data_IF_753396077151
#
_entry.id   IF_753396077151
#
_cell.length_a   1.000
_cell.length_b   1.000
_cell.length_c   1.000
_cell.angle_alpha   90.00
_cell.angle_beta   90.00
_cell.angle_gamma   90.00
#
_symmetry.space_group_name_H-M   'P 1'
#
loop_
_entity.id
_entity.type
_entity.pdbx_description
1 polymer ?
#
# COMPACT_ATOMS: atom_id res chain seq x y z
N UNK A 1 -5.86 20.76 -17.86
CA UNK A 1 -5.11 20.24 -17.06
C UNK A 1 -4.00 19.93 -18.26
N UNK A 2 -2.33 20.08 -18.65
CA UNK A 2 -1.94 20.37 -19.56
C UNK A 2 -2.60 20.79 -21.03
N UNK A 3 -2.84 21.72 -21.05
CA UNK A 3 -4.03 22.12 -21.84
C UNK A 3 -4.94 21.06 -22.63
N UNK A 4 -5.50 20.07 -21.99
CA UNK A 4 -6.27 19.87 -22.35
C UNK A 4 -7.80 19.98 -21.31
N UNK A 5 -8.98 19.81 -21.87
CA UNK A 5 -10.05 20.16 -21.55
C UNK A 5 -10.28 19.01 -20.80
N UNK A 6 -10.98 19.05 -19.28
CA UNK A 6 -11.41 17.84 -18.97
C UNK A 6 -12.83 18.21 -18.37
N UNK A 7 -13.80 17.13 -18.44
CA UNK A 7 -15.44 17.56 -18.37
C UNK A 7 -15.17 16.66 -16.84
N UNK A 8 -16.39 17.86 -15.77
CA UNK A 8 -16.47 17.38 -14.69
C UNK A 8 -17.78 16.86 -14.33
N UNK A 9 -17.93 15.73 -13.96
CA UNK A 9 -19.95 15.23 -13.87
C UNK A 9 -20.41 15.70 -12.72
N UNK A 10 -21.31 16.32 -12.35
CA UNK A 10 -21.49 16.29 -10.98
C UNK A 10 -23.03 14.69 -10.40
N UNK A 11 -22.56 13.95 -10.45
CA UNK A 11 -23.40 12.69 -10.14
C UNK A 11 -23.07 12.19 -9.19
N UNK A 12 -23.88 11.85 -7.94
CA UNK A 12 -23.65 10.88 -6.66
C UNK A 12 -23.61 9.51 -6.87
N UNK A 13 -24.45 8.89 -7.91
CA UNK A 13 -25.10 8.09 -8.31
C UNK A 13 -23.82 7.49 -9.65
N UNK A 14 -23.18 6.21 -9.35
CA UNK A 14 -21.93 6.23 -10.23
C UNK A 14 -22.97 5.34 -11.53
N UNK A 15 -23.60 5.13 -11.05
CA UNK A 15 -25.10 4.03 -12.15
C UNK A 15 -24.93 5.03 -13.57
N UNK A 16 -25.33 6.16 -13.35
CA UNK A 16 -25.82 7.16 -13.81
C UNK A 16 -24.81 8.18 -14.58
N UNK A 17 -23.83 7.77 -14.50
CA UNK A 17 -22.21 8.37 -15.16
C UNK A 17 -22.39 7.80 -16.56
N UNK A 18 -21.81 8.65 -17.42
CA UNK A 18 -21.49 8.20 -19.38
C UNK A 18 -20.44 7.13 -19.59
N UNK A 19 -20.43 6.97 -18.60
CA UNK A 19 -18.89 6.34 -18.94
C UNK A 19 -19.00 5.18 -20.15
N UNK A 20 -20.46 4.41 -20.68
CA UNK A 20 -20.50 3.68 -22.02
C UNK A 20 -20.28 4.81 -23.09
N UNK A 21 -21.13 5.97 -22.94
CA UNK A 21 -21.11 7.24 -24.24
C UNK A 21 -19.59 7.43 -24.59
N UNK A 22 -19.17 7.96 -23.45
CA UNK A 22 -17.47 8.40 -23.32
C UNK A 22 -16.44 7.33 -23.79
N UNK A 23 -16.69 5.85 -24.12
CA UNK A 23 -15.89 5.14 -24.21
C UNK A 23 -14.97 4.92 -23.18
N UNK A 24 -15.20 4.76 -21.84
CA UNK A 24 -14.42 4.62 -20.29
C UNK A 24 -13.71 3.29 -20.36
N UNK A 25 -12.42 2.96 -20.88
CA UNK A 25 -11.57 2.31 -20.61
C UNK A 25 -11.44 1.12 -18.98
N UNK A 26 -11.53 2.20 -18.20
CA UNK A 26 -11.25 2.19 -16.97
C UNK A 26 -11.41 3.73 -16.03
N UNK A 27 -12.47 2.58 -15.07
CA UNK A 27 -12.97 3.93 -13.94
C UNK A 27 -12.24 3.44 -12.56
N UNK A 28 -11.24 4.84 -12.31
CA UNK A 28 -10.55 4.59 -10.81
C UNK A 28 -11.95 5.28 -9.73
N UNK A 29 -12.08 4.59 -8.40
CA UNK A 29 -12.68 4.60 -7.58
C UNK A 29 -11.82 5.26 -6.49
N UNK A 30 -11.52 6.84 -6.29
CA UNK A 30 -11.09 7.48 -5.37
C UNK A 30 -12.36 7.93 -4.56
N UNK A 31 -13.49 7.88 -4.08
CA UNK A 31 -14.73 8.42 -3.35
C UNK A 31 -14.65 7.60 -1.82
N UNK A 32 -13.73 6.27 -1.52
CA UNK A 32 -13.61 5.72 -0.92
C UNK A 32 -15.03 5.52 -0.03
N UNK A 33 -16.67 5.58 -0.92
CA UNK A 33 -17.49 5.01 -0.50
C UNK A 33 -18.18 3.91 -1.29
N UNK A 34 -17.52 3.43 -2.56
CA UNK A 34 -17.86 2.51 -3.74
C UNK A 34 -16.59 1.46 -3.18
N UNK A 35 -16.18 0.87 -2.06
CA UNK A 35 -15.04 -0.20 -1.76
C UNK A 35 -15.58 -1.40 -1.66
N UNK A 36 -15.91 -1.78 -2.48
CA UNK A 36 -16.46 -3.52 -2.25
C UNK A 36 -16.91 -3.75 -3.52
N UNK A 37 -16.33 -5.14 -4.36
CA UNK A 37 -17.03 -5.49 -5.44
C UNK A 37 -18.66 -5.08 -5.80
N UNK A 38 -19.56 -5.49 -5.27
CA UNK A 38 -20.67 -5.01 -5.14
C UNK A 38 -20.99 -3.73 -5.80
N UNK A 39 -20.53 -2.80 -4.64
CA UNK A 39 -20.56 -0.93 -4.76
C UNK A 39 -20.33 -0.55 -5.91
N UNK A 40 -18.73 -1.55 -6.36
CA UNK A 40 -18.03 -0.38 -7.55
C UNK A 40 -18.24 -0.93 -8.99
N UNK A 41 -19.50 -2.32 -9.04
CA UNK A 41 -20.11 -2.83 -9.99
C UNK A 41 -21.37 -1.88 -10.26
N UNK A 42 -21.25 -0.72 -9.90
CA UNK A 42 -22.01 0.62 -10.56
C UNK A 42 -21.51 1.33 -11.51
N UNK A 43 -20.33 1.14 -11.89
CA UNK A 43 -19.56 1.80 -12.93
C UNK A 43 -19.33 1.23 -13.66
N UNK A 44 -19.67 -0.86 -13.97
CA UNK A 44 -19.66 -1.00 -15.03
C UNK A 44 -21.11 -1.16 -15.76
N UNK A 45 -22.37 -1.18 -14.81
CA UNK A 45 -23.33 -0.84 -14.76
C UNK A 45 -23.88 0.94 -15.93
N UNK A 46 -23.08 1.59 -15.22
CA UNK A 46 -22.87 2.77 -16.65
C UNK A 46 -22.20 2.79 -17.79
N UNK A 47 -21.32 1.70 -18.48
CA UNK A 47 -20.63 1.30 -18.92
C UNK A 47 -19.15 1.23 -19.59
N UNK A 48 -18.43 1.49 -17.98
CA UNK A 48 -17.12 0.90 -17.91
C UNK A 48 -16.84 -0.55 -18.35
N UNK A 49 -15.83 -0.29 -18.80
CA UNK A 49 -15.00 -2.05 -19.01
C UNK A 49 -14.34 -2.59 -17.66
N UNK A 50 -13.40 -1.70 -17.11
CA UNK A 50 -13.03 -2.17 -15.73
C UNK A 50 -13.20 -1.48 -14.55
N UNK A 51 -12.99 -1.16 -13.65
CA UNK A 51 -12.51 -0.60 -12.30
C UNK A 51 -11.70 -0.86 -11.27
N UNK A 52 -10.65 0.22 -11.20
CA UNK A 52 -9.74 -0.06 -10.11
C UNK A 52 -9.99 0.73 -8.64
N UNK A 53 -10.42 0.12 -7.46
CA UNK A 53 -10.13 0.73 -6.36
C UNK A 53 -9.58 1.56 -5.34
N UNK A 54 -9.24 2.22 -5.67
CA UNK A 54 -8.31 3.45 -4.77
C UNK A 54 -8.39 3.24 -3.35
N UNK A 55 -8.79 1.84 -2.81
CA UNK A 55 -8.60 1.58 -1.39
C UNK A 55 -8.53 0.01 -0.93
N UNK A 56 -8.37 -0.11 -0.27
CA UNK A 56 -9.01 -2.01 0.47
C UNK A 56 -10.27 -1.66 0.16
N UNK A 57 -9.98 -3.31 -0.60
CA UNK A 57 -12.10 -3.59 -0.90
C UNK A 57 -12.10 -4.66 -0.72
N UNK A 58 -13.04 -5.51 0.76
CA UNK A 58 -13.34 -6.78 0.87
C UNK A 58 -12.20 -7.94 0.07
N UNK A 59 -13.02 -9.37 0.72
CA UNK A 59 -11.49 -10.57 0.38
C UNK A 59 -12.90 -11.05 -1.29
N UNK A 60 -13.68 -10.54 -2.14
CA UNK A 60 -14.33 -10.78 -3.29
C UNK A 60 -13.87 -10.23 -4.64
N UNK A 61 -12.50 -10.07 -4.52
CA UNK A 61 -11.85 -9.26 -5.29
C UNK A 61 -10.41 -9.24 -5.33
N UNK A 62 -9.86 -9.51 -6.14
CA UNK A 62 -8.15 -9.10 -6.46
C UNK A 62 -7.70 -7.95 -5.79
N UNK A 63 -7.25 -8.36 -4.66
CA UNK A 63 -5.97 -7.03 -4.30
C UNK A 63 -4.61 -7.14 -4.73
N UNK A 64 -4.24 -6.10 -5.60
CA UNK A 64 -3.16 -6.11 -6.35
C UNK A 64 -1.99 -4.83 -5.58
N UNK A 65 -0.69 -5.67 -5.44
CA UNK A 65 0.76 -4.67 -5.05
C UNK A 65 1.51 -4.98 -6.51
N UNK A 66 1.42 -3.64 -7.42
CA UNK A 66 2.40 -3.85 -8.91
C UNK A 66 3.79 -4.20 -8.13
N UNK A 67 4.01 -5.46 -9.43
CA UNK A 67 5.76 -6.14 -9.13
C UNK A 67 5.61 -6.83 -8.05
N UNK A 68 4.53 -7.19 -7.04
CA UNK A 68 4.13 -8.53 -6.00
C UNK A 68 3.62 -9.38 -6.80
N UNK A 69 2.44 -8.95 -6.70
CA UNK A 69 1.27 -9.85 -7.22
C UNK A 69 0.09 -9.35 -8.98
N UNK A 70 0.87 -8.38 -9.68
CA UNK A 70 -0.05 -8.26 -10.36
C UNK A 70 0.39 -9.21 -11.84
N UNK A 71 0.62 -10.11 -12.17
CA UNK A 71 0.86 -11.46 -12.72
C UNK A 71 -0.35 -12.21 -12.40
N UNK A 72 -1.15 -12.18 -11.33
CA UNK A 72 -2.23 -12.90 -10.67
C UNK A 72 -3.68 -12.73 -11.63
N UNK A 73 -3.64 -11.61 -12.25
CA UNK A 73 -4.60 -10.19 -13.20
C UNK A 73 -4.34 -11.41 -14.51
N UNK A 74 -6.14 -11.10 -14.50
CA UNK A 74 -6.53 -11.76 -16.21
C UNK A 74 -7.63 -10.73 -16.73
N UNK A 75 -7.59 -11.49 -18.29
CA UNK A 75 -8.81 -10.56 -18.80
C UNK A 75 -9.93 -10.46 -18.35
N UNK A 76 -10.47 -11.33 -17.65
CA UNK A 76 -11.84 -11.41 -17.45
C UNK A 76 -11.76 -10.56 -15.75
N UNK A 77 -10.96 -10.64 -15.48
CA UNK A 77 -10.67 -9.23 -14.18
C UNK A 77 -11.66 -7.78 -14.52
N UNK A 78 -12.68 -7.59 -14.24
CA UNK A 78 -13.26 -6.73 -14.15
C UNK A 78 -13.00 -5.14 -13.05
N UNK A 79 -13.19 -5.55 -11.78
CA UNK A 79 -13.08 -4.83 -10.81
C UNK A 79 -12.04 -5.56 -9.84
N UNK A 80 -11.04 -4.72 -9.38
CA UNK A 80 -9.71 -4.61 -8.78
C UNK A 80 -9.76 -3.68 -7.78
N UNK A 81 -8.77 -4.13 -6.42
CA UNK A 81 -8.28 -3.27 -5.81
C UNK A 81 -6.64 -2.85 -5.71
N UNK A 82 -6.17 -1.35 -5.55
CA UNK A 82 -5.06 -1.52 -5.60
C UNK A 82 -4.38 -1.19 -4.22
N UNK A 83 -5.24 -2.03 -3.54
CA UNK A 83 -5.01 -1.64 -1.70
C UNK A 83 -4.85 -0.43 -1.21
N UNK A 84 -3.70 -0.35 -0.21
CA UNK A 84 -3.52 0.64 0.43
C UNK A 84 -1.61 0.81 0.52
N UNK A 85 -1.40 2.25 0.48
CA UNK A 85 -0.23 2.84 0.62
C UNK A 85 0.93 1.81 1.28
N UNK A 86 0.46 1.91 2.65
CA UNK A 86 0.97 0.97 3.26
C UNK A 86 1.56 0.03 3.08
N UNK A 87 0.31 -1.00 2.29
CA UNK A 87 0.33 -2.05 1.63
C UNK A 87 1.22 -2.53 0.35
N UNK A 88 1.08 -1.04 -0.13
CA UNK A 88 2.49 -1.31 -1.46
C UNK A 88 4.04 -1.00 -1.01
N UNK A 89 3.49 -0.21 0.41
CA UNK A 89 5.46 -0.11 1.05
C UNK A 89 5.39 -1.61 1.51
N UNK A 90 4.85 -2.29 2.29
CA UNK A 90 5.20 -3.45 3.21
C UNK A 90 5.29 -4.76 2.15
N UNK A 91 4.43 -4.91 0.74
CA UNK A 91 4.65 -6.15 -0.02
C UNK A 91 5.72 -6.59 -0.19
N UNK A 92 6.39 -5.53 -1.13
CA UNK A 92 7.65 -5.78 -2.80
C UNK A 92 8.88 -6.49 -1.14
N UNK A 93 9.06 -5.25 0.49
CA UNK A 93 9.66 -5.28 1.64
C UNK A 93 9.83 -6.82 2.31
N UNK A 94 8.44 -7.04 2.57
CA UNK A 94 7.76 -8.54 3.02
C UNK A 94 8.67 -10.38 2.04
N UNK A 95 7.81 -9.94 0.54
CA UNK A 95 8.09 -10.72 -0.20
C UNK A 95 10.06 -11.03 -0.38
N UNK A 96 10.49 -9.74 -0.36
CA UNK A 96 12.14 -10.14 -0.57
C UNK A 96 12.47 -11.15 0.33
N UNK A 97 12.08 -10.18 1.85
CA UNK A 97 12.60 -10.77 3.01
C UNK A 97 11.80 -12.56 3.31
N UNK A 98 10.91 -12.60 2.65
CA UNK A 98 10.19 -14.05 3.08
C UNK A 98 11.06 -14.51 1.87
N UNK A 99 11.17 -14.26 0.49
CA UNK A 99 11.79 -15.49 -0.50
C UNK A 99 13.97 -15.30 -0.10
N UNK A 100 14.02 -14.75 0.62
CA UNK A 100 15.19 -14.77 1.29
C UNK A 100 15.26 -16.13 2.85
N UNK A 101 14.85 -16.01 3.48
CA UNK A 101 14.62 -16.20 4.66
C UNK A 101 12.90 -16.10 5.52
N UNK A 102 12.11 -17.85 5.20
CA UNK A 102 11.16 -17.69 5.46
C UNK A 102 10.36 -16.93 6.91
N UNK A 103 9.55 -16.22 6.62
CA UNK A 103 8.71 -15.76 7.36
C UNK A 103 8.00 -16.52 8.55
N UNK A 104 7.96 -16.46 9.65
CA UNK A 104 7.70 -17.52 10.58
C UNK A 104 6.36 -16.53 10.97
N UNK A 105 6.75 -15.53 11.54
CA UNK A 105 5.89 -14.11 12.29
C UNK A 105 6.22 -13.50 12.24
N UNK A 106 5.27 -11.99 12.42
CA UNK A 106 5.87 -10.99 12.05
C UNK A 106 5.39 -9.48 12.64
N UNK A 107 5.51 -8.51 13.40
CA UNK A 107 4.65 -7.34 14.03
C UNK A 107 4.89 -6.06 12.70
N UNK A 108 4.43 -5.86 11.79
CA UNK A 108 4.70 -4.40 11.43
C UNK A 108 4.10 -3.07 11.84
N UNK A 109 4.95 -2.46 11.84
CA UNK A 109 4.44 -0.83 12.45
C UNK A 109 4.71 0.51 11.07
N UNK A 110 3.70 1.12 11.38
CA UNK A 110 3.78 2.09 10.02
C UNK A 110 4.05 3.76 11.11
N UNK A 111 5.09 4.28 10.82
CA UNK A 111 4.65 5.60 11.39
C UNK A 111 4.87 6.16 10.27
N UNK A 112 3.38 6.93 10.52
CA UNK A 112 2.91 7.75 9.56
C UNK A 112 2.46 8.71 8.92
N UNK A 113 1.96 9.77 7.85
CA UNK A 113 2.19 10.63 7.81
C UNK A 113 0.75 11.45 8.35
N UNK A 114 -0.23 12.56 9.01
CA UNK A 114 -1.41 12.42 8.95
C UNK A 114 -1.98 13.03 7.82
N UNK A 115 -2.98 12.42 7.63
CA UNK A 115 -3.93 12.57 6.30
C UNK A 115 -5.52 13.03 6.20
N UNK A 116 -6.14 13.45 5.43
CA UNK A 116 -7.41 14.12 5.17
C UNK A 116 -8.77 12.79 6.32
N UNK A 117 -8.42 11.89 6.44
CA UNK A 117 -8.69 11.20 7.69
C UNK A 117 -9.31 11.54 8.93
N UNK A 118 -7.85 12.06 9.16
CA UNK A 118 -8.16 12.45 10.76
C UNK A 118 -8.61 14.38 10.33
N UNK A 119 -9.39 15.02 11.96
CA UNK A 119 -9.04 16.03 11.86
C UNK A 119 -7.80 16.97 12.65
N UNK A 120 -7.28 17.83 11.48
CA UNK A 120 -6.44 18.99 11.45
C UNK A 120 -6.06 19.67 13.23
N UNK A 121 -7.16 20.25 13.18
CA UNK A 121 -7.90 20.75 14.43
C UNK A 121 -8.73 19.65 15.34
N UNK A 122 -8.39 19.54 16.55
CA UNK A 122 -9.67 18.98 17.35
C UNK A 122 -11.16 19.21 16.86
N UNK A 123 -11.72 17.98 16.94
CA UNK A 123 -12.86 18.15 16.76
C UNK A 123 -13.71 16.92 16.56
N UNK A 124 -15.02 16.83 16.31
CA UNK A 124 -16.09 15.45 16.19
C UNK A 124 -15.66 15.26 14.86
N UNK A 125 -14.77 13.58 15.30
CA UNK A 125 -14.68 12.74 14.00
C UNK A 125 -15.78 12.23 13.09
N UNK A 126 -16.17 12.55 11.77
CA UNK A 126 -17.52 11.37 11.38
C UNK A 126 -17.51 10.45 11.52
N UNK A 127 -16.59 9.24 12.04
CA UNK A 127 -16.91 8.26 12.33
C UNK A 127 -16.86 7.76 13.78
N UNK A 128 -17.03 8.93 14.76
CA UNK A 128 -16.70 8.45 15.83
C UNK A 128 -15.33 8.45 16.50
N UNK A 129 -14.41 8.04 16.25
CA UNK A 129 -13.07 8.10 16.60
C UNK A 129 -12.40 8.61 17.07
N UNK A 130 -12.06 8.88 18.77
CA UNK A 130 -11.89 9.59 19.69
C UNK A 130 -10.11 9.86 19.15
N UNK A 131 -9.73 9.08 18.41
CA UNK A 131 -8.04 9.32 18.39
C UNK A 131 -7.91 10.28 17.25
N UNK A 132 -8.45 9.85 16.05
CA UNK A 132 -8.39 10.45 15.14
C UNK A 132 -9.57 12.27 14.98
N UNK A 133 -10.40 12.44 15.99
CA UNK A 133 -10.84 13.56 17.01
C UNK A 133 -9.68 14.37 16.97
N UNK A 134 -8.38 14.32 17.56
CA UNK A 134 -7.74 15.33 17.90
C UNK A 134 -6.48 15.83 16.70
N UNK A 135 -6.15 16.47 17.07
CA UNK A 135 -5.12 17.42 16.57
C UNK A 135 -4.11 16.81 15.31
N UNK A 136 -4.28 16.32 14.05
CA UNK A 136 -2.91 15.86 13.90
C UNK A 136 -1.85 16.34 13.55
N UNK A 137 -1.76 17.58 13.32
CA UNK A 137 -0.83 18.50 13.13
C UNK A 137 -0.02 18.38 14.62
N UNK A 138 -0.72 18.02 15.36
CA UNK A 138 0.02 18.52 17.30
C UNK A 138 -0.01 16.93 17.79
N UNK A 139 -0.31 15.69 17.86
CA UNK A 139 -0.42 14.52 18.35
C UNK A 139 0.57 13.33 17.37
N UNK A 140 0.97 12.18 18.23
CA UNK A 140 0.93 11.00 17.72
C UNK A 140 -0.20 10.41 18.19
N UNK A 141 -0.80 10.31 16.92
CA UNK A 141 -2.72 9.37 17.22
C UNK A 141 -2.20 7.96 16.89
N UNK A 142 -2.27 6.99 17.87
CA UNK A 142 -1.95 5.47 17.91
C UNK A 142 -3.33 4.70 16.40
N UNK A 143 -3.49 4.47 15.80
CA UNK A 143 -4.43 4.12 14.94
C UNK A 143 -3.90 2.39 14.39
N UNK A 144 -5.19 1.64 14.25
CA UNK A 144 -5.18 0.45 13.66
C UNK A 144 -5.12 0.48 12.11
N UNK A 145 -4.27 -0.85 11.61
CA UNK A 145 -4.22 -0.55 10.16
C UNK A 145 -4.36 -1.84 9.38
N UNK A 146 -5.13 -2.55 8.64
CA UNK A 146 -5.62 -3.15 7.65
C UNK A 146 -4.34 -3.71 7.47
N UNK A 147 -3.27 -3.29 6.88
CA UNK A 147 -1.68 -3.62 5.82
C UNK A 147 -1.42 -4.53 6.43
N UNK A 148 -0.66 -5.13 7.42
CA UNK A 148 -0.60 -6.63 7.82
C UNK A 148 -1.54 -8.08 7.59
N UNK A 149 -3.15 -7.39 7.57
CA UNK A 149 -3.95 -8.57 6.97
C UNK A 149 -4.05 -8.36 5.59
N UNK A 150 -4.11 -7.21 5.09
CA UNK A 150 -4.15 -7.18 3.43
C UNK A 150 -2.71 -8.14 2.55
N UNK A 151 -1.49 -8.22 3.20
CA UNK A 151 -0.67 -8.97 2.87
C UNK A 151 -0.57 -10.49 2.44
N UNK A 152 -1.64 -11.11 3.40
CA UNK A 152 -2.51 -12.17 2.86
C UNK A 152 -2.76 -12.56 1.64
N UNK A 153 -3.20 -11.26 1.36
CA UNK A 153 -3.95 -11.35 -0.20
C UNK A 153 -3.75 -11.15 -1.33
N UNK A 154 -1.84 -10.90 -0.92
CA UNK A 154 -1.23 -10.28 -1.77
C UNK A 154 0.15 -11.28 -1.94
N UNK A 155 0.52 -11.77 -0.77
CA UNK A 155 1.20 -12.82 -0.65
C UNK A 155 0.55 -13.83 -0.20
N UNK A 156 0.29 -15.12 -0.18
CA UNK A 156 -0.66 -16.20 0.67
C UNK A 156 -0.21 -16.90 1.77
N UNK A 157 1.64 -16.73 1.20
CA UNK A 157 2.12 -17.82 2.15
C UNK A 157 2.65 -16.71 3.71
N UNK A 158 2.28 -15.29 3.70
CA UNK A 158 2.24 -15.01 4.68
C UNK A 158 0.65 -14.25 5.51
N UNK A 159 -0.33 -14.79 5.04
CA UNK A 159 -1.60 -15.16 5.43
C UNK A 159 -1.28 -15.65 6.96
N UNK A 160 -1.93 -14.91 7.91
CA UNK A 160 -1.92 -14.78 9.20
C UNK A 160 -0.56 -14.46 10.34
N UNK A 161 0.19 -14.62 9.63
CA UNK A 161 1.77 -14.51 9.97
C UNK A 161 2.08 -13.22 10.50
N UNK A 162 1.55 -12.29 9.95
CA UNK A 162 2.03 -10.49 10.10
C UNK A 162 0.18 -10.24 11.02
N UNK A 163 1.21 -9.74 12.51
CA UNK A 163 -0.16 -8.55 13.11
C UNK A 163 0.86 -6.65 12.91
N UNK A 164 -0.23 -5.98 12.85
CA UNK A 164 0.06 -4.84 12.38
C UNK A 164 -0.51 -3.42 13.37
N UNK A 165 0.46 -2.33 13.55
CA UNK A 165 0.06 -0.95 13.95
C UNK A 165 0.30 0.29 13.10
N UNK A 166 -0.42 1.34 13.34
CA UNK A 166 0.16 2.27 12.55
C UNK A 166 0.20 3.49 13.87
N UNK A 167 1.23 4.48 14.10
CA UNK A 167 1.28 5.67 14.68
C UNK A 167 1.04 6.68 13.37
N UNK A 168 0.26 7.82 13.75
CA UNK A 168 0.26 9.02 13.05
C UNK A 168 0.87 9.98 13.32
N UNK A 169 1.99 10.72 12.49
CA UNK A 169 2.68 11.68 13.66
C UNK A 169 2.35 12.76 12.22
N UNK A 170 3.04 14.29 13.39
CA UNK A 170 3.04 15.55 12.63
C UNK A 170 3.87 15.94 11.60
N UNK A 171 3.50 14.88 10.70
CA UNK A 171 4.23 14.68 9.40
C UNK A 171 3.11 14.91 8.08
N UNK A 172 3.75 16.05 7.33
CA UNK A 172 2.48 16.56 6.75
C UNK A 172 2.56 15.04 5.17
N UNK A 173 3.43 14.46 4.80
CA UNK A 173 4.04 13.72 4.01
C UNK A 173 5.02 12.65 4.27
N UNK A 174 5.31 11.25 3.40
CA UNK A 174 6.75 11.02 3.84
C UNK A 174 6.58 10.20 5.41
N UNK A 175 6.11 8.59 5.25
CA UNK A 175 6.10 7.57 5.99
C UNK A 175 7.04 6.35 6.28
N UNK A 176 7.10 5.83 6.98
CA UNK A 176 7.94 4.98 7.22
C UNK A 176 6.98 3.11 7.65
N UNK A 177 7.57 2.34 7.09
CA UNK A 177 7.12 0.72 7.40
C UNK A 177 7.95 -0.13 7.89
N UNK A 178 8.36 -0.39 9.65
CA UNK A 178 9.05 -1.09 10.25
C UNK A 178 8.46 -2.69 10.27
N UNK A 179 9.12 -3.80 10.00
CA UNK A 179 8.59 -5.07 9.69
C UNK A 179 9.38 -5.55 10.85
N UNK A 180 9.25 -5.66 12.02
CA UNK A 180 10.01 -6.70 13.02
C UNK A 180 9.34 -8.47 12.46
N UNK A 181 9.97 -9.31 12.08
CA UNK A 181 9.76 -10.40 11.87
C UNK A 181 10.82 -11.43 12.74
N UNK A 182 9.86 -12.88 12.62
CA UNK A 182 10.66 -14.16 13.00
C UNK A 182 11.10 -14.64 12.21
N UNK A 183 12.32 -14.96 11.49
CA UNK A 183 12.60 -15.90 10.14
C UNK A 183 13.33 -16.98 10.54
N UNK A 184 13.22 -18.22 9.11
CA UNK A 184 13.53 -19.35 9.72
C UNK A 184 14.94 -18.89 8.17
N UNK A 185 16.27 -19.44 8.47
CA UNK A 185 17.51 -20.00 8.02
C UNK A 185 18.84 -20.61 8.47
N UNK A 186 19.58 -20.35 7.19
CA UNK A 186 21.00 -20.97 8.18
C UNK A 186 21.82 -19.26 7.64
N UNK A 187 22.30 -19.12 8.37
CA UNK A 187 23.35 -17.89 8.49
C UNK A 187 22.60 -16.68 8.01
N UNK A 188 21.48 -16.48 8.43
CA UNK A 188 21.10 -14.45 8.34
C UNK A 188 21.32 -14.03 8.73
N UNK A 189 22.16 -12.93 8.02
CA UNK A 189 23.01 -11.54 8.15
C UNK A 189 22.27 -10.43 7.74
N UNK A 190 22.63 -9.46 8.20
CA UNK A 190 22.60 -8.12 7.60
C UNK A 190 23.01 -7.99 6.29
N UNK A 191 23.96 -7.90 5.89
CA UNK A 191 24.44 -8.33 4.41
C UNK A 191 23.67 -9.12 3.73
N UNK A 192 23.66 -10.41 3.81
CA UNK A 192 22.58 -11.20 3.27
C UNK A 192 21.31 -10.88 2.72
N UNK A 193 20.46 -9.98 4.02
CA UNK A 193 19.13 -9.43 3.87
C UNK A 193 19.27 -8.39 2.90
N UNK A 194 20.49 -7.41 2.96
CA UNK A 194 20.47 -6.24 2.28
C UNK A 194 21.00 -6.31 0.93
N UNK A 195 21.82 -7.72 0.49
CA UNK A 195 21.86 -8.12 -0.67
C UNK A 195 20.39 -8.63 -1.48
N UNK A 196 19.58 -9.47 -0.85
CA UNK A 196 18.63 -9.98 -0.99
C UNK A 196 17.50 -8.76 -1.75
N UNK A 197 17.24 -7.13 -0.78
CA UNK A 197 16.68 -6.85 -1.15
C UNK A 197 17.10 -5.48 -2.11
N UNK A 198 18.35 -5.74 -2.04
CA UNK A 198 18.97 -5.17 -3.43
C UNK A 198 18.75 -5.42 -4.88
N UNK A 199 18.99 -7.00 -4.66
CA UNK A 199 18.57 -7.95 -6.25
C UNK A 199 17.17 -7.83 -6.32
N UNK A 200 16.08 -7.51 -5.39
CA UNK A 200 14.86 -7.32 -5.51
C UNK A 200 14.10 -5.88 -6.20
N UNK A 201 15.26 -5.15 -6.36
CA UNK A 201 15.47 -3.69 -6.61
C UNK A 201 14.55 -3.40 -8.08
N UNK A 202 13.50 -2.84 -8.56
CA UNK A 202 13.03 -2.71 -9.26
C UNK A 202 12.47 -0.97 -9.70
N UNK A 203 11.67 -0.81 -10.47
CA UNK A 203 10.93 0.39 -10.77
C UNK A 203 9.81 0.68 -9.62
N UNK A 204 9.14 -0.19 -8.68
CA UNK A 204 8.55 -0.20 -8.12
C UNK A 204 9.22 -0.49 -6.13
N UNK A 205 9.98 -1.15 -6.20
CA UNK A 205 11.25 -1.39 -4.92
C UNK A 205 12.23 -0.55 -5.09
N UNK A 206 12.64 0.28 -4.77
CA UNK A 206 14.26 1.48 -4.27
C UNK A 206 14.60 0.53 -3.44
N UNK A 207 16.28 0.62 -3.46
CA UNK A 207 17.41 0.48 -2.44
C UNK A 207 17.68 1.68 -2.37
N UNK A 208 17.97 2.25 -1.02
CA UNK A 208 18.54 3.30 -0.42
C UNK A 208 19.82 3.01 0.75
N UNK A 209 21.17 3.20 0.53
CA UNK A 209 22.25 3.17 1.53
C UNK A 209 22.40 4.38 1.85
N UNK A 210 22.12 5.34 1.93
CA UNK A 210 21.78 6.85 2.49
C UNK A 210 21.13 6.94 3.85
N UNK A 211 21.59 8.21 4.81
CA UNK A 211 20.99 8.30 5.85
C UNK A 211 19.81 9.37 5.40
N UNK A 212 18.54 8.99 5.47
CA UNK A 212 17.41 9.66 4.82
C UNK A 212 16.62 9.92 5.94
N UNK A 213 15.62 10.66 5.97
CA UNK A 213 14.79 11.18 6.97
C UNK A 213 13.30 11.57 6.20
N UNK A 214 12.10 11.38 6.68
CA UNK A 214 11.04 11.65 6.22
C UNK A 214 10.78 12.82 4.89
N UNK A 215 11.39 13.79 5.11
CA UNK A 215 11.26 15.13 4.09
C UNK A 215 12.11 14.45 2.64
N UNK A 216 13.19 14.00 2.84
CA UNK A 216 13.82 13.47 1.65
C UNK A 216 12.95 12.73 0.68
N UNK A 217 12.05 11.42 1.41
CA UNK A 217 11.45 10.87 -0.07
C UNK A 217 10.02 11.75 0.15
N UNK A 218 9.95 13.11 0.09
CA UNK A 218 8.77 13.36 -0.75
C UNK A 218 9.03 13.24 -2.25
N UNK A 219 7.92 13.26 -2.32
CA UNK A 219 7.78 13.15 -4.36
C UNK A 219 8.42 11.85 -5.04
N UNK A 220 9.07 11.13 -4.00
CA UNK A 220 9.64 9.58 -4.84
C UNK A 220 8.19 8.74 -5.31
N UNK A 221 8.55 7.89 -6.16
CA UNK A 221 7.94 7.47 -7.03
C UNK A 221 7.78 5.73 -6.50
N UNK A 222 8.97 5.19 -5.95
CA UNK A 222 8.71 3.84 -5.36
C UNK A 222 7.41 3.51 -4.42
N UNK A 223 6.73 2.46 -4.73
CA UNK A 223 5.49 1.85 -3.93
C UNK A 223 6.39 1.94 -2.53
N UNK A 224 7.61 1.41 -2.34
CA UNK A 224 8.66 1.21 -1.13
C UNK A 224 10.05 1.12 -1.43
N UNK A 225 10.66 2.00 -0.61
CA UNK A 225 11.76 2.62 -0.65
C UNK A 225 12.64 1.58 0.23
N UNK A 226 13.47 0.54 0.05
CA UNK A 226 14.19 -0.18 1.45
C UNK A 226 15.27 0.74 2.18
N UNK A 227 15.57 0.91 3.08
CA UNK A 227 16.41 1.04 4.39
C UNK A 227 17.35 0.39 4.73
N UNK A 228 18.40 0.08 3.97
CA UNK A 228 19.40 -0.67 4.13
C UNK A 228 20.39 -0.41 5.12
N UNK A 229 20.38 0.89 6.03
CA UNK A 229 21.15 1.42 7.10
C UNK A 229 20.27 0.64 8.13
N UNK A 230 18.71 0.85 8.17
CA UNK A 230 17.96 0.33 9.38
C UNK A 230 18.00 -1.31 9.40
N UNK A 231 18.64 -2.25 9.04
CA UNK A 231 18.70 -3.44 8.72
C UNK A 231 19.41 -3.75 10.21
N UNK A 232 18.20 -4.72 11.19
CA UNK A 232 18.62 -5.29 12.22
C UNK A 232 18.70 -6.91 12.66
N UNK A 233 19.71 -7.32 12.66
CA UNK A 233 19.22 -9.14 12.76
C UNK A 233 19.80 -9.69 13.96
N UNK A 234 19.62 -10.66 14.75
CA UNK A 234 19.67 -11.33 15.74
C UNK A 234 19.28 -12.89 15.72
N UNK A 235 20.07 -13.73 16.15
CA UNK A 235 20.06 -14.71 16.75
C UNK A 235 19.34 -15.45 17.52
N UNK A 236 18.17 -16.01 17.41
CA UNK A 236 17.66 -16.38 18.09
C UNK A 236 17.79 -18.24 18.72
N UNK A 237 19.22 -18.98 17.92
CA UNK A 237 19.14 -20.30 17.97
C UNK A 237 18.18 -21.43 16.85
N UNK A 238 18.53 -22.78 16.52
CA UNK A 238 17.38 -23.27 16.05
C UNK A 238 17.16 -22.68 15.07
N UNK A 239 18.32 -22.24 14.35
CA UNK A 239 17.58 -21.51 12.62
C UNK A 239 16.79 -20.59 12.74
N UNK A 240 16.55 -20.02 13.77
CA UNK A 240 15.75 -18.78 13.83
C UNK A 240 16.32 -17.49 13.89
N UNK A 241 16.01 -16.35 13.50
CA UNK A 241 16.60 -15.15 13.60
C UNK A 241 15.25 -13.99 13.72
N UNK A 242 15.28 -13.19 14.74
CA UNK A 242 14.46 -12.04 15.05
C UNK A 242 15.33 -10.95 13.76
N UNK A 243 14.71 -10.14 13.13
CA UNK A 243 15.06 -9.33 11.81
C UNK A 243 14.35 -8.53 12.16
N UNK A 244 14.93 -7.26 11.71
CA UNK A 244 14.10 -5.48 11.70
C UNK A 244 14.41 -5.23 10.21
N UNK A 245 13.37 -4.66 9.30
CA UNK A 245 13.34 -4.15 8.27
C UNK A 245 13.15 -3.19 8.05
N UNK A 246 12.95 -1.83 7.30
CA UNK A 246 12.62 -0.79 7.49
C UNK A 246 12.58 -0.75 5.59
N UNK A 247 11.21 0.08 5.48
CA UNK A 247 10.92 1.10 4.11
C UNK A 247 10.35 2.34 4.04
N UNK A 248 10.81 3.32 3.33
CA UNK A 248 10.12 4.42 3.23
C UNK A 248 9.25 4.42 1.88
N UNK A 249 7.71 5.24 2.39
CA UNK A 249 7.30 5.51 1.40
C UNK A 249 6.29 7.20 1.33
N UNK A 250 6.69 8.01 0.54
CA UNK A 250 5.56 8.95 0.24
C UNK A 250 3.96 8.56 -0.12
N UNK A 251 3.41 8.66 1.71
CA UNK A 251 1.72 7.79 0.97
C UNK A 251 0.73 8.62 0.00
N UNK A 252 1.37 9.57 -0.09
CA UNK A 252 0.59 10.09 -2.07
C UNK A 252 1.14 9.39 -2.99
N UNK A 253 2.67 10.15 -3.51
CA UNK A 253 3.10 10.53 -4.60
C UNK A 253 3.54 8.77 -4.90
N UNK A 254 4.31 7.64 -3.88
CA UNK A 254 4.61 6.35 -4.13
C UNK A 254 3.11 5.45 -4.47
N UNK A 255 2.03 5.83 -3.51
CA UNK A 255 0.92 5.21 -4.18
C UNK A 255 0.07 5.65 -4.68
N UNK A 256 -0.03 6.50 -5.54
CA UNK A 256 -0.55 7.33 -6.59
C UNK A 256 0.29 6.13 -7.77
N UNK A 257 1.68 6.49 -7.58
CA UNK A 257 2.51 5.71 -8.65
C UNK A 257 2.49 4.46 -8.98
N UNK A 258 2.33 3.90 -8.07
CA UNK A 258 1.99 2.20 -7.80
C UNK A 258 -0.01 2.09 -8.65
N UNK A 259 -0.24 2.70 -8.35
CA UNK A 259 -2.13 3.06 -8.98
C UNK A 259 -2.42 3.24 -9.96
N UNK A 260 -1.06 4.19 -10.73
CA UNK A 260 -0.82 4.07 -12.46
C UNK A 260 -0.25 2.94 -12.97
N UNK A 261 0.66 2.34 -12.22
CA UNK A 261 1.36 1.12 -13.09
C UNK A 261 -0.09 0.13 -12.80
N UNK A 262 -0.31 0.17 -12.12
CA UNK A 262 -1.69 -1.03 -11.71
C UNK A 262 -2.70 -0.73 -12.59
N UNK A 263 -3.14 0.15 -12.83
CA UNK A 263 -3.93 0.71 -13.95
C UNK A 263 -3.75 0.42 -15.21
N UNK A 264 -2.63 0.70 -15.69
CA UNK A 264 -2.00 0.54 -16.99
C UNK A 264 -1.95 -0.93 -17.44
N UNK A 265 -1.16 -1.84 -16.44
CA UNK A 265 -1.45 -2.99 -16.78
C UNK A 265 -2.52 -3.47 -16.60
N UNK A 266 -3.49 -3.46 -16.13
CA UNK A 266 -4.87 -4.04 -15.91
C UNK A 266 -5.52 -3.37 -17.32
N UNK A 267 -5.38 -2.19 -17.82
CA UNK A 267 -5.92 -1.68 -18.84
C UNK A 267 -4.93 -2.56 -20.13
N UNK A 268 -3.84 -3.44 -20.20
CA UNK A 268 -3.40 -3.68 -21.15
C UNK A 268 -3.80 -5.35 -21.09
N UNK A 269 -4.50 -5.54 -20.20
CA UNK A 269 -5.18 -7.32 -20.13
C UNK A 269 -6.16 -7.47 -21.21
N UNK A 270 -6.55 -6.77 -22.42
CA UNK A 270 -7.71 -7.10 -23.27
C UNK A 270 -7.95 -5.75 -23.18
#
# INVERSE_FOLDING_TARGET
MDGKVITIYKNANPAELPWGELGVDVVLECTGFFTSKDKASAHLQAGAKKVVISAPAGNDLKTIVFSVNENTLTAEDQIISAASCTTNCLAPMAKALNDYAPIQSGIMSTIHAYTGDQMILDGPHRKGDLRRARAGAANIVPNSTGAAKAIGLVIPELNGKLIGSAQRVPVPTGSTTILTAVVKGENVTKEGINAAMKAAASESFGYNEDEIVSSDIIGIRYGSLFDSTQTMVSELGNGLYQVQVVSWYDNENSYTSQMVRTIKYFAELG
#
